data_IF_022261614834
#
_entry.id   IF_022261614834
#
_cell.length_a   1.000
_cell.length_b   1.000
_cell.length_c   1.000
_cell.angle_alpha   90.00
_cell.angle_beta   90.00
_cell.angle_gamma   90.00
#
_symmetry.space_group_name_H-M   'P 1'
#
loop_
_entity.id
_entity.type
_entity.pdbx_description
1 polymer ?
#
# COMPACT_ATOMS: atom_id res chain seq x y z
N UNK A 1 -16.06 5.53 3.89
CA UNK A 1 -14.83 5.31 2.96
C UNK A 1 -15.27 3.98 3.29
N UNK A 2 -15.42 3.62 1.57
CA UNK A 2 -15.04 2.03 1.11
C UNK A 2 -13.87 1.50 1.68
N UNK A 3 -13.76 -0.10 1.40
CA UNK A 3 -12.68 -0.67 1.59
C UNK A 3 -11.59 -0.61 0.86
N UNK A 4 -10.76 0.09 1.38
CA UNK A 4 -9.46 0.32 0.57
C UNK A 4 -9.02 -0.95 0.12
N UNK A 5 -9.25 -1.54 -1.14
CA UNK A 5 -8.63 -2.72 -1.81
C UNK A 5 -7.98 -2.14 -3.60
N UNK A 6 -6.74 -2.67 -3.05
CA UNK A 6 -5.61 -2.48 -4.43
C UNK A 6 -5.45 -3.61 -4.84
N UNK A 7 -5.74 -4.45 -6.03
CA UNK A 7 -4.95 -5.29 -6.86
C UNK A 7 -3.86 -5.20 -7.32
N UNK A 8 -3.28 -6.74 -7.48
CA UNK A 8 -1.58 -6.42 -7.97
C UNK A 8 -0.80 -5.66 -9.11
N UNK A 9 -1.93 -5.74 -9.94
CA UNK A 9 -2.12 -4.67 -11.26
C UNK A 9 -2.12 -3.49 -11.07
N UNK A 10 -2.76 -2.99 -9.78
CA UNK A 10 -3.32 -1.46 -9.59
C UNK A 10 -2.18 -0.94 -8.64
N UNK A 11 -1.42 -2.18 -7.91
CA UNK A 11 -0.65 -1.87 -7.24
C UNK A 11 0.29 -1.03 -7.66
N UNK A 12 0.97 -1.89 -8.76
CA UNK A 12 1.94 -1.64 -9.69
C UNK A 12 1.74 -0.27 -10.29
N UNK A 13 0.22 0.09 -11.11
CA UNK A 13 -0.11 1.59 -11.28
C UNK A 13 0.27 2.70 -9.96
N UNK A 14 0.05 2.25 -9.17
CA UNK A 14 0.08 3.01 -8.00
C UNK A 14 1.54 3.20 -7.12
N UNK A 15 2.43 2.46 -7.32
CA UNK A 15 3.32 2.95 -7.19
C UNK A 15 4.25 3.78 -8.11
N UNK A 16 3.71 4.13 -9.45
CA UNK A 16 4.47 5.09 -10.38
C UNK A 16 3.09 6.13 -9.61
N UNK A 17 2.21 6.32 -9.36
CA UNK A 17 1.51 7.39 -8.55
C UNK A 17 2.32 8.32 -7.54
N UNK A 18 2.81 7.27 -6.53
CA UNK A 18 3.21 7.47 -5.46
C UNK A 18 4.70 8.24 -5.57
N UNK A 19 4.84 7.86 -6.48
CA UNK A 19 6.73 8.30 -6.72
C UNK A 19 6.32 9.58 -7.80
N UNK A 20 5.65 10.09 -8.48
CA UNK A 20 5.19 11.23 -9.67
C UNK A 20 4.66 12.27 -8.35
N UNK A 21 4.15 11.69 -8.04
CA UNK A 21 2.88 12.72 -6.90
C UNK A 21 2.93 13.98 -8.11
N UNK A 22 1.26 13.81 -8.56
CA UNK A 22 0.52 15.03 -9.33
C UNK A 22 0.79 14.50 -10.92
N UNK A 23 0.75 13.28 -11.24
CA UNK A 23 1.41 13.39 -13.11
C UNK A 23 0.20 13.28 -13.93
N UNK A 24 0.79 13.92 -14.84
CA UNK A 24 -0.96 14.01 -16.11
C UNK A 24 -0.58 12.84 -16.67
N UNK A 25 -1.58 12.07 -16.98
CA UNK A 25 -2.13 11.06 -17.38
C UNK A 25 -1.61 10.74 -18.71
N UNK A 26 -1.30 11.09 -19.10
CA UNK A 26 -0.26 11.04 -20.70
C UNK A 26 0.95 10.54 -20.64
N UNK A 27 1.39 11.28 -19.05
CA UNK A 27 2.55 10.75 -18.84
C UNK A 27 2.52 9.50 -17.96
N UNK A 28 1.53 9.45 -17.01
CA UNK A 28 0.87 8.11 -17.01
C UNK A 28 1.31 7.15 -17.75
N UNK A 29 0.17 7.10 -18.87
CA UNK A 29 0.35 6.25 -20.04
C UNK A 29 1.27 5.93 -20.45
N UNK A 30 2.65 6.60 -20.66
CA UNK A 30 3.79 6.16 -21.12
C UNK A 30 4.43 5.39 -19.84
N UNK A 31 4.42 5.91 -18.70
CA UNK A 31 5.33 5.15 -17.83
C UNK A 31 4.68 3.66 -17.66
N UNK A 32 3.08 3.38 -17.48
CA UNK A 32 2.74 2.54 -17.96
C UNK A 32 3.00 1.66 -18.89
N UNK A 33 3.16 2.13 -20.18
CA UNK A 33 4.04 1.39 -21.34
C UNK A 33 4.89 0.95 -21.26
N UNK A 34 5.79 1.61 -20.38
CA UNK A 34 7.41 1.25 -20.46
C UNK A 34 7.79 0.39 -19.55
N UNK A 35 7.19 0.49 -18.53
CA UNK A 35 6.81 -0.12 -17.42
C UNK A 35 6.55 -1.39 -16.94
N UNK A 36 5.13 -1.36 -17.08
CA UNK A 36 4.22 -2.11 -16.97
C UNK A 36 3.74 -2.98 -18.06
N UNK A 37 4.46 -2.45 -19.65
CA UNK A 37 3.84 -3.33 -20.53
C UNK A 37 2.38 -2.61 -21.02
N UNK A 38 1.66 -1.74 -20.54
CA UNK A 38 0.17 -1.76 -20.90
C UNK A 38 -0.23 -0.83 -21.92
N UNK A 39 -1.26 -1.04 -22.68
CA UNK A 39 -1.98 -0.11 -23.64
C UNK A 39 -2.37 0.68 -23.40
N UNK A 40 -2.41 1.89 -23.56
CA UNK A 40 -3.30 3.36 -23.23
C UNK A 40 -4.54 2.62 -22.70
N UNK A 41 -5.53 2.08 -23.39
CA UNK A 41 -6.96 1.35 -23.07
C UNK A 41 -6.92 1.09 -21.52
N UNK A 42 -6.09 -0.12 -21.21
CA UNK A 42 -5.46 -0.73 -20.29
C UNK A 42 -5.65 0.51 -18.93
N UNK A 43 -4.81 1.11 -19.42
CA UNK A 43 -3.88 2.44 -18.51
C UNK A 43 -5.17 3.10 -17.87
N UNK A 44 -5.94 3.59 -19.13
CA UNK A 44 -7.07 4.48 -18.63
C UNK A 44 -8.49 3.71 -18.31
N UNK A 45 -8.58 2.05 -18.36
CA UNK A 45 -9.71 1.44 -17.49
C UNK A 45 -9.07 1.56 -16.66
N UNK A 46 -7.79 1.42 -15.88
CA UNK A 46 -7.35 0.94 -14.41
C UNK A 46 -7.34 2.45 -13.48
N UNK A 47 -7.36 3.82 -14.43
CA UNK A 47 -7.09 4.54 -13.88
C UNK A 47 -8.70 5.28 -13.31
N UNK A 48 -9.87 4.88 -14.27
CA UNK A 48 -11.10 4.76 -14.04
C UNK A 48 -11.47 4.02 -12.60
N UNK A 49 -11.29 2.77 -12.73
CA UNK A 49 -11.33 2.08 -11.52
C UNK A 49 -11.34 2.89 -10.13
N UNK A 50 -10.08 3.20 -10.39
CA UNK A 50 -9.27 3.62 -8.92
C UNK A 50 -10.09 4.98 -8.46
N UNK A 51 -10.66 5.90 -9.54
CA UNK A 51 -11.17 6.82 -9.54
C UNK A 51 -12.78 6.76 -8.83
N UNK A 52 -13.23 5.72 -9.64
CA UNK A 52 -14.74 5.30 -8.69
C UNK A 52 -14.29 4.97 -7.42
N UNK A 53 -13.44 3.97 -6.86
CA UNK A 53 -13.33 3.60 -5.81
C UNK A 53 -12.75 4.92 -4.91
N UNK A 54 -12.62 6.14 -5.10
CA UNK A 54 -11.91 7.56 -4.57
C UNK A 54 -10.43 6.85 -4.11
N UNK A 55 -9.56 6.50 -4.46
CA UNK A 55 -8.04 5.94 -4.54
C UNK A 55 -7.05 6.73 -4.87
N UNK A 56 -7.37 7.08 -6.58
CA UNK A 56 -7.25 8.60 -6.95
C UNK A 56 -8.01 9.44 -7.46
N UNK A 57 -7.62 10.54 -7.67
CA UNK A 57 -8.47 11.90 -8.56
C UNK A 57 -7.80 12.01 -9.94
N UNK A 58 -8.56 12.29 -11.14
CA UNK A 58 -8.07 12.54 -12.21
C UNK A 58 -8.45 13.77 -12.27
N UNK A 59 -7.81 15.04 -12.14
CA UNK A 59 -8.84 16.43 -12.53
C UNK A 59 -7.29 17.19 -13.57
N UNK A 60 -8.54 17.63 -14.70
CA UNK A 60 -7.52 18.55 -15.60
C UNK A 60 -6.43 17.69 -16.23
N UNK A 61 -6.78 16.59 -16.56
CA UNK A 61 -5.60 15.90 -16.97
C UNK A 61 -4.17 15.39 -15.96
N UNK A 62 -4.82 15.64 -14.71
CA UNK A 62 -3.84 15.73 -13.91
C UNK A 62 -4.21 14.21 -12.97
N UNK A 63 -3.84 13.18 -12.42
CA UNK A 63 -3.49 12.24 -11.45
C UNK A 63 -2.83 12.17 -10.64
N UNK A 64 -4.09 12.41 -9.11
CA UNK A 64 -2.95 12.44 -7.86
C UNK A 64 -3.55 11.23 -6.90
N UNK A 65 -3.04 11.09 -6.06
CA UNK A 65 -3.50 9.89 -5.03
C UNK A 65 -4.27 10.41 -3.96
N UNK A 66 -5.19 9.87 -3.21
CA UNK A 66 -6.23 10.27 -2.16
C UNK A 66 -6.08 9.12 -1.13
N UNK A 67 -5.03 7.95 -1.27
CA UNK A 67 -4.72 7.48 -0.29
C UNK A 67 -2.88 7.15 -0.60
N UNK A 68 -2.25 6.99 0.72
CA UNK A 68 -1.22 6.52 0.83
C UNK A 68 -0.65 5.36 0.83
N UNK A 69 0.45 5.31 0.66
CA UNK A 69 0.92 3.80 0.54
C UNK A 69 0.78 3.02 1.83
N UNK A 70 1.12 3.98 2.87
CA UNK A 70 0.78 3.69 4.53
C UNK A 70 -0.34 2.88 4.97
N UNK A 71 -1.67 3.42 4.32
CA UNK A 71 -2.61 3.29 4.63
C UNK A 71 -3.22 1.92 3.52
N UNK A 72 -2.81 1.66 2.75
CA UNK A 72 -3.00 0.70 2.03
C UNK A 72 -2.41 -0.80 2.47
N UNK A 73 -1.34 -0.72 2.93
CA UNK A 73 -0.48 -1.14 3.71
C UNK A 73 -1.08 -2.08 5.02
N UNK A 74 -1.66 -0.92 5.47
CA UNK A 74 -1.77 -0.74 6.77
C UNK A 74 -4.01 -1.77 6.98
N UNK A 75 -4.12 -1.53 5.94
CA UNK A 75 -5.83 -1.99 5.48
C UNK A 75 -5.22 -3.48 5.00
N UNK A 76 -4.55 -4.20 4.42
CA UNK A 76 -3.94 -4.91 4.15
C UNK A 76 -3.46 -6.70 4.93
N UNK A 77 -2.60 -5.46 5.65
CA UNK A 77 -2.16 -6.36 6.58
C UNK A 77 -3.29 -6.86 7.79
N UNK A 78 -4.11 -5.50 8.00
CA UNK A 78 -5.09 -5.90 9.50
C UNK A 78 -6.12 -6.76 8.88
N UNK A 79 -6.39 -6.65 7.45
CA UNK A 79 -7.29 -8.01 6.84
C UNK A 79 -6.69 -9.42 6.60
N UNK A 80 -5.37 -9.32 6.32
CA UNK A 80 -4.21 -10.66 6.50
C UNK A 80 -4.38 -11.63 8.30
N UNK A 81 -4.10 -10.16 8.98
CA UNK A 81 -3.76 -10.26 10.46
C UNK A 81 -5.08 -11.26 10.83
N UNK A 82 -6.72 -10.34 10.58
CA UNK A 82 -7.77 -10.90 10.88
C UNK A 82 -8.01 -12.31 10.41
N UNK A 83 -8.13 -12.58 8.73
CA UNK A 83 -7.92 -13.64 8.19
C UNK A 83 -7.04 -14.88 8.69
N UNK A 84 -5.77 -15.06 8.83
CA UNK A 84 -4.71 -15.60 9.13
C UNK A 84 -4.47 -16.21 10.23
N UNK A 85 -4.75 -15.10 10.72
CA UNK A 85 -4.30 -15.08 12.44
C UNK A 85 -5.18 -14.71 13.38
N UNK A 86 -6.12 -15.06 13.45
CA UNK A 86 -7.47 -15.12 13.98
C UNK A 86 -7.40 -13.39 14.74
N UNK A 87 -7.10 -12.68 14.30
CA UNK A 87 -6.89 -11.07 14.66
C UNK A 87 -6.18 -11.21 15.65
N UNK A 88 -4.80 -12.10 15.32
CA UNK A 88 -3.83 -12.07 17.01
C UNK A 88 -2.71 -11.49 16.25
N UNK A 89 -2.55 -10.44 16.67
CA UNK A 89 -1.14 -9.54 16.57
C UNK A 89 0.06 -10.67 17.01
N UNK A 90 -0.12 -10.63 18.43
CA UNK A 90 0.36 -11.84 18.76
C UNK A 90 0.69 -12.94 18.71
N UNK A 91 -0.28 -13.90 17.55
CA UNK A 91 0.07 -14.99 16.61
C UNK A 91 0.68 -14.46 15.78
N UNK A 92 0.65 -13.71 15.09
CA UNK A 92 1.51 -12.91 13.90
C UNK A 92 3.26 -13.15 14.02
N UNK A 93 2.97 -11.80 15.08
CA UNK A 93 4.81 -11.69 15.36
C UNK A 93 5.49 -13.43 15.97
N UNK A 94 4.77 -13.94 16.61
CA UNK A 94 5.31 -15.37 17.36
C UNK A 94 5.46 -16.50 16.23
N UNK A 95 4.65 -16.53 15.30
CA UNK A 95 4.98 -16.79 13.98
C UNK A 95 6.10 -16.30 13.29
N UNK A 96 6.04 -15.29 12.56
CA UNK A 96 6.82 -14.90 11.92
C UNK A 96 8.85 -14.65 12.54
N UNK A 97 8.66 -14.00 13.87
CA UNK A 97 9.73 -14.43 14.43
C UNK A 97 10.22 -16.21 15.18
N UNK A 98 9.70 -16.97 15.06
CA UNK A 98 9.94 -18.31 14.99
C UNK A 98 11.22 -18.91 13.94
N UNK A 99 10.78 -17.87 12.68
CA UNK A 99 11.66 -18.48 11.33
C UNK A 99 12.42 -17.72 10.88
N UNK A 100 12.65 -16.08 11.76
CA UNK A 100 13.60 -15.08 11.35
C UNK A 100 14.19 -15.36 12.64
N UNK A 101 15.72 -15.48 11.82
CA UNK A 101 16.99 -15.12 12.77
C UNK A 101 17.28 -13.21 12.78
N UNK A 102 16.73 -13.18 13.84
CA UNK A 102 17.08 -11.48 13.70
C UNK A 102 18.65 -11.24 14.92
N UNK A 103 18.95 -10.20 13.75
CA UNK A 103 20.54 -9.66 14.63
C UNK A 103 20.40 -8.70 16.15
N UNK A 104 21.14 -8.85 17.12
CA UNK A 104 20.90 -7.64 18.38
C UNK A 104 20.21 -6.42 17.45
N UNK A 105 20.68 -5.77 16.81
CA UNK A 105 20.17 -4.23 16.57
C UNK A 105 18.58 -4.58 16.17
N UNK A 106 18.42 -5.23 15.30
CA UNK A 106 17.03 -5.55 14.94
C UNK A 106 15.92 -5.59 16.21
N UNK A 107 16.56 -7.04 17.08
CA UNK A 107 15.48 -7.13 18.35
C UNK A 107 15.91 -5.48 19.57
N UNK A 108 16.79 -4.67 19.61
CA UNK A 108 16.50 -3.75 20.51
C UNK A 108 15.89 -2.52 19.18
N UNK A 109 16.00 -2.41 18.20
CA UNK A 109 14.76 -1.66 17.47
C UNK A 109 13.18 -2.39 17.96
N UNK A 110 12.85 -3.29 17.64
CA UNK A 110 12.13 -3.82 18.03
C UNK A 110 11.66 -3.72 19.20
N UNK A 111 12.77 -3.73 20.49
CA UNK A 111 11.91 -3.33 21.38
C UNK A 111 11.56 -2.13 22.17
N UNK A 112 12.43 -0.83 21.40
CA UNK A 112 11.99 0.09 21.43
C UNK A 112 10.83 1.00 20.40
N UNK A 113 9.97 0.06 19.53
CA UNK A 113 8.86 0.32 18.93
C UNK A 113 8.13 -0.26 20.15
N UNK A 114 8.19 -1.15 20.95
CA UNK A 114 7.32 -2.12 21.72
C UNK A 114 7.21 -0.93 22.95
N UNK A 115 7.99 -0.65 23.42
CA UNK A 115 8.24 0.22 24.73
C UNK A 115 7.10 2.18 24.26
N UNK A 116 7.64 2.03 22.96
CA UNK A 116 6.90 3.90 22.82
C UNK A 116 5.63 3.59 22.60
N UNK A 117 5.27 2.75 22.11
CA UNK A 117 3.23 2.01 22.30
C UNK A 117 2.96 2.19 23.43
N UNK A 118 4.04 1.47 24.34
CA UNK A 118 3.29 1.20 26.11
C UNK A 118 3.08 2.61 26.56
N UNK A 119 4.05 3.46 26.06
CA UNK A 119 3.75 5.29 26.43
C UNK A 119 3.15 6.04 25.95
N UNK A 120 2.01 5.11 25.21
CA UNK A 120 0.68 6.29 24.27
C UNK A 120 -0.38 5.81 25.13
N UNK A 121 -0.42 4.86 26.12
CA UNK A 121 -1.77 3.96 26.73
C UNK A 121 -1.67 5.24 28.09
N UNK A 122 -1.17 5.80 28.00
CA UNK A 122 -0.71 6.53 29.73
C UNK A 122 -0.97 7.92 29.24
#
# INVERSE_FOLDING_TARGET
>A
MGEIKIFDSEYRLMNIIWENNNIKSSELVKLAKEELGWKKSTTYTVIRRLCEREIIKNENTIVSFLVNREEVIRAETEEHIDKLYEGSLKLFFTTFLKKEKLNKDEIDELRKIVEENEEREE
#
